data_IF_317881351124
#
_entry.id   IF_317881351124
#
_cell.length_a   1.000
_cell.length_b   1.000
_cell.length_c   1.000
_cell.angle_alpha   90.00
_cell.angle_beta   90.00
_cell.angle_gamma   90.00
#
_symmetry.space_group_name_H-M   'P 1'
#
loop_
_entity.id
_entity.type
_entity.pdbx_description
1 polymer ?
#
# COMPACT_ATOMS: atom_id res chain seq x y z
N UNK A 1 -12.55 2.39 -7.88
CA UNK A 1 -13.27 1.29 -8.39
C UNK A 1 -11.99 0.33 -8.71
N UNK A 2 -12.11 -1.08 -9.27
CA UNK A 2 -11.12 -1.51 -10.24
C UNK A 2 -9.34 -1.05 -9.67
N UNK A 3 -8.96 -0.79 -8.63
CA UNK A 3 -7.85 -0.47 -7.90
C UNK A 3 -7.47 -2.12 -7.60
N UNK A 4 -7.65 -2.98 -7.70
CA UNK A 4 -7.14 -4.37 -7.69
C UNK A 4 -7.31 -5.00 -6.18
N UNK A 5 -8.29 -4.12 -5.22
CA UNK A 5 -7.84 -4.98 -3.70
C UNK A 5 -8.06 -6.34 -3.83
N UNK A 6 -9.44 -6.64 -4.11
CA UNK A 6 -9.51 -8.27 -4.45
C UNK A 6 -8.03 -9.11 -4.69
N UNK A 7 -7.68 -8.35 -5.87
CA UNK A 7 -6.07 -8.88 -6.78
C UNK A 7 -5.04 -8.80 -5.36
N UNK A 8 -4.69 -7.92 -4.81
CA UNK A 8 -4.02 -7.91 -3.65
C UNK A 8 -4.15 -8.58 -2.82
N UNK A 9 -5.71 -8.87 -1.94
CA UNK A 9 -6.17 -9.34 -0.58
C UNK A 9 -5.35 -11.27 -1.43
N UNK A 10 -5.81 -11.54 -2.85
CA UNK A 10 -5.45 -12.74 -3.22
C UNK A 10 -4.21 -13.10 -3.29
N UNK A 11 -3.40 -11.78 -3.64
CA UNK A 11 -1.93 -12.13 -3.56
C UNK A 11 -1.50 -12.59 -2.24
N UNK A 12 -1.52 -12.15 -1.35
CA UNK A 12 -1.32 -11.93 -0.02
C UNK A 12 -1.98 -13.51 0.29
N UNK A 13 -2.72 -14.37 0.04
CA UNK A 13 -2.75 -14.93 0.94
C UNK A 13 -2.38 -16.29 -0.25
N UNK A 14 -1.93 -15.80 -1.77
CA UNK A 14 -1.20 -17.02 -2.20
C UNK A 14 -0.12 -16.77 -1.36
N UNK A 15 1.01 -15.96 -1.50
CA UNK A 15 2.50 -15.96 -0.51
C UNK A 15 2.24 -16.23 1.03
N UNK A 16 1.16 -15.92 1.30
CA UNK A 16 1.06 -17.45 2.64
C UNK A 16 0.90 -18.41 2.62
N UNK A 17 1.10 -18.82 1.53
CA UNK A 17 0.61 -20.61 1.21
C UNK A 17 -1.27 -20.92 1.36
N UNK A 18 -2.02 -20.12 1.59
CA UNK A 18 -3.25 -20.03 2.11
C UNK A 18 -3.66 -20.72 0.46
N UNK A 19 -4.01 -20.06 -0.42
CA UNK A 19 -4.35 -20.58 -1.48
C UNK A 19 -3.24 -20.97 -2.82
N UNK A 20 -3.48 -22.11 -3.50
CA UNK A 20 -2.25 -22.45 -4.17
C UNK A 20 -1.82 -22.03 -5.83
N UNK A 21 -3.21 -21.12 -6.43
CA UNK A 21 -3.65 -20.42 -7.23
C UNK A 21 -4.08 -18.68 -7.12
N UNK A 22 -2.88 -17.85 -7.87
CA UNK A 22 -3.86 -16.77 -7.66
C UNK A 22 -4.87 -16.83 -8.19
N UNK A 23 -5.84 -16.06 -7.67
CA UNK A 23 -6.89 -16.01 -8.80
C UNK A 23 -7.25 -14.46 -9.25
N UNK A 24 -7.74 -14.65 -10.29
CA UNK A 24 -8.20 -13.47 -10.87
C UNK A 24 -9.24 -12.66 -10.73
N UNK A 25 -10.01 -11.89 -10.40
CA UNK A 25 -11.44 -11.35 -10.11
C UNK A 25 -12.22 -11.16 -11.73
N UNK A 26 -11.38 -10.85 -12.72
CA UNK A 26 -12.00 -10.56 -13.97
C UNK A 26 -12.41 -12.57 -14.88
N UNK A 27 -11.57 -13.49 -14.31
CA UNK A 27 -11.90 -14.63 -14.53
C UNK A 27 -12.70 -15.31 -14.11
N UNK A 28 -13.68 -14.68 -12.98
CA UNK A 28 -14.40 -15.44 -11.29
C UNK A 28 -13.83 -16.60 -10.47
N UNK A 29 -12.30 -16.32 -10.52
CA UNK A 29 -11.24 -17.52 -9.85
C UNK A 29 -11.36 -17.30 -8.41
N UNK A 30 -11.33 -15.70 -8.10
CA UNK A 30 -10.89 -15.32 -6.58
C UNK A 30 -11.22 -15.70 -5.62
N UNK A 31 -10.89 -16.63 -4.71
CA UNK A 31 -11.27 -17.35 -3.65
C UNK A 31 -12.42 -16.48 -2.30
N UNK A 32 -12.52 -15.12 -2.62
CA UNK A 32 -12.89 -13.71 -1.66
C UNK A 32 -14.20 -13.69 -2.55
N UNK A 33 -14.82 -13.81 -3.66
CA UNK A 33 -15.63 -13.37 -4.28
C UNK A 33 -16.23 -14.93 -4.36
N UNK A 34 -17.15 -15.02 -3.14
CA UNK A 34 -17.66 -16.37 -3.28
C UNK A 34 -19.21 -16.42 -3.90
N UNK A 35 -19.88 -15.03 -3.44
CA UNK A 35 -20.90 -15.25 -4.58
C UNK A 35 -20.96 -15.03 -5.97
N UNK A 36 -21.90 -15.96 -6.55
CA UNK A 36 -21.82 -16.10 -8.18
C UNK A 36 -22.18 -14.94 -8.42
N UNK A 37 -23.36 -13.45 -7.92
CA UNK A 37 -23.37 -12.38 -8.38
C UNK A 37 -21.60 -11.75 -8.94
N UNK A 38 -20.96 -11.84 -7.77
CA UNK A 38 -19.82 -11.42 -7.53
C UNK A 38 -18.54 -11.92 -8.89
N UNK A 39 -18.51 -12.98 -8.81
CA UNK A 39 -18.00 -14.14 -9.90
C UNK A 39 -18.26 -13.18 -11.40
N UNK A 40 -19.95 -13.27 -11.47
CA UNK A 40 -20.04 -12.94 -13.00
C UNK A 40 -20.16 -11.34 -13.45
N UNK A 41 -19.97 -10.34 -12.47
CA UNK A 41 -19.91 -9.56 -12.88
C UNK A 41 -18.20 -8.79 -12.33
N UNK A 42 -17.50 -9.50 -11.94
CA UNK A 42 -15.96 -9.07 -11.33
C UNK A 42 -15.98 -8.36 -10.69
N UNK A 43 -17.09 -7.85 -9.74
CA UNK A 43 -16.41 -6.82 -8.49
C UNK A 43 -17.26 -7.68 -7.02
N UNK A 44 -16.47 -7.07 -5.81
CA UNK A 44 -16.81 -7.56 -4.85
C UNK A 44 -18.26 -6.73 -3.79
N UNK A 45 -19.34 -7.42 -3.69
CA UNK A 45 -20.82 -6.98 -2.98
C UNK A 45 -20.52 -6.88 -1.87
N UNK A 46 -20.27 -8.20 -1.34
CA UNK A 46 -20.18 -8.22 0.69
C UNK A 46 -18.59 -8.39 0.70
N UNK A 47 -18.34 -7.80 2.51
CA UNK A 47 -17.32 -8.25 2.36
C UNK A 47 -17.08 -9.65 3.16
N UNK A 48 -15.86 -10.29 2.66
CA UNK A 48 -14.95 -11.21 3.01
C UNK A 48 -14.10 -11.55 4.00
N UNK A 49 -13.95 -12.06 4.57
CA UNK A 49 -13.09 -12.31 6.01
C UNK A 49 -12.29 -13.51 5.63
N UNK A 50 -10.93 -13.69 5.77
CA UNK A 50 -9.96 -14.66 5.59
C UNK A 50 -8.80 -14.22 6.48
N UNK A 51 -8.25 -15.43 7.02
CA UNK A 51 -7.04 -15.50 8.19
C UNK A 51 -5.69 -15.89 7.04
N UNK A 52 -4.90 -15.39 7.64
CA UNK A 52 -3.36 -16.16 7.22
C UNK A 52 -2.60 -16.09 8.17
N UNK A 53 -1.18 -16.39 7.75
CA UNK A 53 -0.25 -16.58 8.70
C UNK A 53 1.58 -15.81 8.11
N UNK A 54 2.03 -14.60 8.56
CA UNK A 54 3.18 -14.40 8.38
C UNK A 54 4.09 -13.98 9.26
N UNK A 55 5.24 -14.54 9.50
CA UNK A 55 6.29 -13.90 10.21
C UNK A 55 5.60 -14.19 11.97
N UNK A 56 5.21 -15.28 12.25
CA UNK A 56 4.76 -15.59 13.35
C UNK A 56 3.49 -14.68 13.74
N UNK A 57 3.03 -14.11 12.99
CA UNK A 57 1.95 -12.97 13.05
C UNK A 57 0.55 -14.25 12.72
N UNK A 58 -0.51 -14.25 13.62
CA UNK A 58 -2.00 -13.93 12.25
C UNK A 58 -2.77 -12.85 12.62
N UNK A 59 -3.29 -12.80 11.17
CA UNK A 59 -3.53 -11.91 10.26
C UNK A 59 -5.18 -11.92 9.63
N UNK A 60 -5.65 -11.29 10.00
CA UNK A 60 -7.15 -11.38 9.75
C UNK A 60 -7.83 -10.21 8.89
N UNK A 61 -7.85 -10.71 7.28
CA UNK A 61 -8.18 -9.53 6.13
C UNK A 61 -9.91 -9.74 6.18
N UNK A 62 -9.93 -8.51 5.99
CA UNK A 62 -11.28 -8.47 5.17
C UNK A 62 -11.26 -7.43 4.29
N UNK A 63 -11.46 -8.21 3.35
CA UNK A 63 -12.29 -7.66 1.74
C UNK A 63 -13.07 -7.37 1.86
N UNK A 64 -13.00 -5.60 1.25
CA UNK A 64 -13.98 -4.88 1.10
C UNK A 64 -14.59 -4.09 -0.64
N UNK A 65 -15.60 -4.29 -0.50
CA UNK A 65 -16.51 -3.79 -1.84
C UNK A 65 -15.85 -2.04 -1.88
N UNK A 66 -15.78 -2.09 -3.57
CA UNK A 66 -14.84 -0.84 -3.42
C UNK A 66 -16.29 0.24 -4.39
N UNK A 67 -17.56 -0.05 -4.43
CA UNK A 67 -18.87 0.59 -5.16
C UNK A 67 -19.18 1.49 -4.08
N UNK A 68 -19.70 2.74 -4.37
CA UNK A 68 -20.50 3.65 -3.51
C UNK A 68 -21.79 2.84 -2.93
N UNK A 69 -22.34 1.99 -3.90
CA UNK A 69 -23.52 1.59 -3.13
C UNK A 69 -23.54 0.54 -2.37
N UNK A 70 -22.46 0.05 -1.36
CA UNK A 70 -21.86 -0.84 -0.61
C UNK A 70 -20.91 -0.10 0.36
N UNK A 71 -21.63 1.07 0.67
CA UNK A 71 -20.55 2.14 1.80
C UNK A 71 -20.77 1.57 3.08
N UNK A 72 -21.79 1.29 3.47
CA UNK A 72 -22.37 0.27 4.41
C UNK A 72 -21.51 -0.75 4.96
N UNK A 73 -21.01 -1.48 3.82
CA UNK A 73 -20.13 -2.77 4.00
C UNK A 73 -18.75 -2.12 4.57
N UNK A 74 -18.28 -1.39 3.90
CA UNK A 74 -17.04 -0.69 4.34
C UNK A 74 -17.12 0.02 5.75
N UNK A 75 -18.56 0.82 6.18
CA UNK A 75 -18.35 1.23 7.55
C UNK A 75 -18.58 0.43 8.55
N UNK A 76 -19.25 -0.69 8.38
CA UNK A 76 -19.64 -1.84 9.08
C UNK A 76 -17.84 -2.71 9.23
N UNK A 77 -17.26 -2.76 8.88
CA UNK A 77 -15.87 -2.94 8.18
C UNK A 77 -15.00 -2.39 9.52
N UNK A 78 -14.97 -0.87 8.96
CA UNK A 78 -14.12 0.24 10.22
C UNK A 78 -14.22 0.00 11.22
N UNK A 79 -15.45 -0.25 11.92
CA UNK A 79 -15.79 -0.55 12.95
C UNK A 79 -15.08 -1.46 14.04
N UNK A 80 -13.97 -2.54 13.00
CA UNK A 80 -13.47 -3.53 13.96
C UNK A 80 -12.05 -3.91 13.74
N UNK A 81 -11.49 -2.83 12.69
CA UNK A 81 -10.17 -2.85 12.32
C UNK A 81 -9.19 -1.94 13.17
N UNK A 82 -7.79 -2.77 13.13
CA UNK A 82 -7.03 -2.66 13.68
C UNK A 82 -5.89 -1.19 12.96
N UNK A 83 -6.27 -2.08 11.55
CA UNK A 83 -5.64 -1.09 10.45
C UNK A 83 -6.01 -1.65 9.26
N UNK A 84 -5.46 -0.75 8.21
CA UNK A 84 -6.26 -0.63 6.95
C UNK A 84 -5.36 -0.16 5.41
N UNK A 85 -5.45 -1.09 4.40
CA UNK A 85 -4.41 -0.87 3.24
C UNK A 85 -5.12 0.30 2.35
N UNK A 86 -4.94 1.09 2.01
CA UNK A 86 -5.79 2.16 1.40
C UNK A 86 -5.02 1.94 -0.41
N UNK A 87 -5.73 0.70 -1.54
CA UNK A 87 -5.07 0.22 -2.46
C UNK A 87 -5.64 1.94 -3.38
N UNK A 88 -4.87 1.83 -4.25
CA UNK A 88 -4.77 2.84 -5.23
C UNK A 88 -4.70 2.45 -6.40
N UNK A 89 -5.14 2.81 -8.09
CA UNK A 89 -4.88 2.43 -8.88
C UNK A 89 -3.79 3.74 -9.46
N UNK A 90 -2.22 2.76 -9.76
CA UNK A 90 -0.89 4.24 -10.22
C UNK A 90 -1.71 4.94 -11.64
N UNK A 91 -2.83 4.63 -12.58
CA UNK A 91 -3.08 5.39 -13.61
C UNK A 91 -4.29 6.40 -12.80
N UNK A 92 -5.33 5.96 -11.95
CA UNK A 92 -5.97 6.63 -12.03
C UNK A 92 -6.10 7.29 -10.47
N UNK A 93 -5.03 7.36 -9.71
CA UNK A 93 -5.02 7.88 -8.19
C UNK A 93 -6.09 7.97 -7.19
N UNK A 94 -6.48 9.35 -6.96
CA UNK A 94 -7.65 9.28 -6.05
C UNK A 94 -8.75 9.48 -6.59
N UNK A 95 -9.80 8.50 -6.71
CA UNK A 95 -10.96 8.58 -7.24
C UNK A 95 -11.73 9.24 -6.26
N UNK A 96 -12.93 9.62 -6.54
CA UNK A 96 -13.97 10.12 -5.72
C UNK A 96 -14.68 9.05 -4.43
N UNK A 97 -14.52 7.61 -4.67
CA UNK A 97 -14.73 6.89 -4.00
C UNK A 97 -13.68 6.84 -2.71
N UNK A 98 -12.40 6.92 -3.40
CA UNK A 98 -11.52 6.94 -2.50
C UNK A 98 -11.48 7.88 -1.30
N UNK A 99 -11.79 9.54 -1.79
CA UNK A 99 -12.08 10.27 -0.81
C UNK A 99 -13.31 9.95 0.24
N UNK A 100 -14.62 9.29 -0.17
CA UNK A 100 -14.92 9.06 0.96
C UNK A 100 -15.27 8.03 1.89
N UNK A 101 -14.12 6.78 1.67
CA UNK A 101 -13.35 5.78 2.61
C UNK A 101 -12.60 6.63 2.77
N UNK A 102 -11.55 7.16 2.58
CA UNK A 102 -10.62 7.95 3.37
C UNK A 102 -11.18 8.74 4.92
N UNK A 103 -12.02 9.20 4.07
CA UNK A 103 -12.62 10.31 5.06
C UNK A 103 -13.83 9.46 6.38
N UNK A 104 -14.22 8.48 5.95
CA UNK A 104 -15.19 7.18 7.05
C UNK A 104 -13.78 7.02 8.25
N UNK A 105 -12.67 6.15 7.06
CA UNK A 105 -11.27 5.71 7.87
C UNK A 105 -10.97 6.44 8.98
N UNK A 106 -11.13 8.27 9.07
CA UNK A 106 -10.35 9.02 9.38
C UNK A 106 -11.75 9.26 10.40
N UNK A 107 -12.67 9.22 10.54
CA UNK A 107 -13.70 9.49 11.20
C UNK A 107 -13.81 8.27 12.61
N UNK A 108 -13.58 7.24 12.20
CA UNK A 108 -13.17 5.96 12.66
C UNK A 108 -11.87 5.73 13.27
N UNK A 109 -10.94 6.74 13.09
CA UNK A 109 -9.32 7.03 13.78
C UNK A 109 -9.09 5.52 13.18
N UNK A 110 -8.97 4.83 12.49
CA UNK A 110 -8.22 3.24 11.65
C UNK A 110 -7.24 4.10 10.96
N UNK A 111 -6.00 3.55 11.41
CA UNK A 111 -4.45 3.60 11.14
C UNK A 111 -4.64 2.90 9.69
N UNK A 112 -3.95 3.95 8.46
CA UNK A 112 -4.10 3.70 7.09
C UNK A 112 -2.44 3.43 6.17
N UNK A 113 -1.94 2.28 6.03
CA UNK A 113 -0.82 2.35 4.84
C UNK A 113 -1.43 2.50 3.32
N UNK A 114 -1.15 3.78 2.34
CA UNK A 114 -1.02 3.18 1.27
C UNK A 114 -0.27 2.51 0.62
N UNK A 115 -1.13 1.47 -0.49
CA UNK A 115 -0.51 0.46 -1.70
C UNK A 115 -0.79 1.30 -3.42
N UNK A 116 0.14 1.94 -4.05
CA UNK A 116 -0.24 2.35 -5.06
C UNK A 116 0.27 0.77 -6.36
N UNK A 117 -1.30 0.29 -6.33
CA UNK A 117 -1.32 -1.10 -7.36
C UNK A 117 -1.50 -0.72 -9.19
N UNK A 118 -1.06 -1.77 -9.75
CA UNK A 118 -0.82 -1.75 -11.19
C UNK A 118 0.25 -0.73 -11.75
N UNK A 119 1.24 -1.06 -11.19
CA UNK A 119 2.43 -0.20 -12.02
C UNK A 119 2.77 -0.13 -13.16
N UNK A 120 2.30 -1.41 -13.42
CA UNK A 120 2.77 -2.17 -15.18
C UNK A 120 1.43 -1.75 -16.20
N UNK A 121 0.63 -0.80 -15.11
CA UNK A 121 -0.91 -0.44 -16.45
C UNK A 121 -0.12 1.11 -17.31
N UNK A 122 -0.93 1.06 -18.03
CA UNK A 122 -0.44 2.16 -19.42
C UNK A 122 -1.06 3.67 -18.71
N UNK A 123 -0.37 4.31 -18.56
CA UNK A 123 -0.53 6.09 -17.64
C UNK A 123 0.07 5.81 -16.06
N UNK A 124 0.74 4.65 -15.78
CA UNK A 124 0.95 4.40 -14.48
C UNK A 124 1.77 5.58 -13.58
N UNK A 125 1.90 6.47 -12.72
CA UNK A 125 2.46 7.51 -12.24
C UNK A 125 2.24 7.42 -10.57
N UNK A 126 3.27 6.23 -10.07
CA UNK A 126 3.33 6.73 -8.33
C UNK A 126 3.32 8.13 -7.99
N UNK A 127 4.20 8.57 -8.39
CA UNK A 127 4.46 10.31 -7.89
C UNK A 127 3.09 11.15 -7.86
N UNK A 128 2.92 11.23 -8.82
CA UNK A 128 1.36 12.01 -9.22
C UNK A 128 0.38 11.21 -8.23
N UNK A 129 0.43 10.17 -8.03
CA UNK A 129 -0.92 9.40 -6.83
C UNK A 129 -0.53 9.98 -5.76
N UNK A 130 0.93 9.93 -4.97
CA UNK A 130 0.80 10.57 -4.08
C UNK A 130 0.89 12.05 -3.66
N UNK A 131 1.35 13.04 -4.90
CA UNK A 131 0.42 14.14 -4.27
C UNK A 131 -1.11 14.35 -4.77
N UNK A 132 -1.64 13.18 -5.41
CA UNK A 132 -3.06 13.65 -4.90
C UNK A 132 -3.48 12.96 -3.97
N UNK A 133 -2.96 12.59 -3.25
CA UNK A 133 -3.27 11.87 -2.20
C UNK A 133 -2.94 13.37 -0.76
N UNK A 134 -2.32 14.44 -0.97
CA UNK A 134 -1.89 15.34 -0.38
C UNK A 134 -2.79 16.02 -0.96
N UNK A 135 -3.13 16.34 -1.88
CA UNK A 135 -3.98 17.58 -2.43
C UNK A 135 -5.55 17.26 -2.07
N UNK A 136 -5.77 16.02 -2.60
CA UNK A 136 -7.55 15.52 -2.50
C UNK A 136 -7.69 15.20 -1.50
N UNK A 137 -6.82 14.49 -0.79
CA UNK A 137 -7.08 13.68 0.67
C UNK A 137 -6.68 14.53 1.91
N UNK A 138 -6.09 15.45 1.87
CA UNK A 138 -5.28 16.18 3.33
C UNK A 138 -4.27 15.37 3.77
N UNK A 139 -3.79 14.18 3.23
CA UNK A 139 -3.26 13.22 3.90
C UNK A 139 -1.83 13.49 3.70
N UNK A 140 -0.76 13.98 4.57
CA UNK A 140 0.57 13.64 5.28
C UNK A 140 1.13 12.22 4.73
N UNK A 141 0.79 12.39 3.27
CA UNK A 141 1.38 10.74 2.41
C UNK A 141 2.90 10.98 2.32
N UNK A 142 3.69 10.18 2.84
CA UNK A 142 5.30 10.18 2.29
C UNK A 142 5.35 8.40 1.75
N UNK A 143 6.27 8.36 0.51
CA UNK A 143 6.91 7.52 -0.01
C UNK A 143 7.38 6.46 0.65
N UNK A 144 7.39 5.69 0.80
CA UNK A 144 8.61 4.65 1.39
C UNK A 144 9.45 3.60 0.87
N UNK A 145 9.12 3.67 -0.50
CA UNK A 145 9.57 2.94 -2.23
C UNK A 145 9.43 3.84 -3.40
N UNK A 146 10.39 3.22 -3.75
CA UNK A 146 10.65 4.18 -5.40
C UNK A 146 10.09 2.99 -6.54
N UNK A 147 9.40 2.96 -7.20
CA UNK A 147 9.07 1.76 -8.37
C UNK A 147 10.61 2.15 -9.24
N UNK A 148 10.84 0.84 -9.67
CA UNK A 148 12.10 0.98 -10.88
C UNK A 148 11.18 0.51 -11.90
N UNK A 149 11.23 1.42 -12.91
CA UNK A 149 10.05 1.55 -14.10
C UNK A 149 8.66 1.70 -13.73
N UNK A 150 8.08 1.84 -14.90
CA UNK A 150 6.64 1.90 -14.83
C UNK A 150 5.85 1.58 -16.08
N UNK A 151 5.01 1.34 -16.05
CA UNK A 151 4.10 0.05 -17.49
C UNK A 151 5.14 -1.00 -17.94
N UNK A 152 5.12 -1.46 -19.02
CA UNK A 152 5.72 -2.45 -19.39
C UNK A 152 7.25 -2.55 -19.52
N UNK A 153 8.08 -1.78 -18.29
CA UNK A 153 9.67 -1.24 -17.96
C UNK A 153 9.23 -1.72 -16.31
N UNK A 154 8.43 -1.83 -15.70
CA UNK A 154 8.17 -1.63 -14.23
C UNK A 154 8.95 -3.34 -13.85
N UNK A 155 9.80 -2.81 -13.29
CA UNK A 155 10.94 -4.60 -12.97
C UNK A 155 10.89 -4.52 -10.95
N UNK A 156 10.64 -3.83 -10.90
CA UNK A 156 11.03 -3.62 -8.98
C UNK A 156 10.69 -2.60 -8.24
N UNK A 157 11.13 -2.48 -7.36
CA UNK A 157 11.14 -0.78 -6.44
C UNK A 157 12.51 -0.62 -5.77
N UNK A 158 12.81 -0.01 -4.95
CA UNK A 158 13.90 0.56 -4.28
C UNK A 158 12.71 0.78 -2.83
N UNK A 159 13.38 0.48 -1.31
CA UNK A 159 13.31 0.70 -0.74
C UNK A 159 13.99 1.35 0.10
N UNK A 160 13.75 2.48 0.62
CA UNK A 160 13.74 3.64 1.02
C UNK A 160 14.72 3.73 2.26
N UNK A 161 13.90 2.39 3.14
CA UNK A 161 14.29 2.28 4.75
C UNK A 161 15.91 1.65 4.55
N UNK A 162 15.65 0.96 3.94
CA UNK A 162 17.25 -0.46 3.38
C UNK A 162 18.14 0.38 2.63
N UNK A 163 17.44 1.00 1.64
CA UNK A 163 18.10 1.93 0.63
C UNK A 163 19.21 0.73 -0.40
N UNK A 164 17.75 -0.17 -1.02
CA UNK A 164 17.87 -1.39 -1.47
C UNK A 164 17.31 -1.47 -2.42
N UNK A 165 17.81 -1.79 -3.62
CA UNK A 165 16.36 -2.20 -4.79
C UNK A 165 16.21 -3.91 -4.89
N UNK A 166 14.71 -4.03 -4.82
CA UNK A 166 14.30 -5.60 -4.89
C UNK A 166 13.87 -5.64 -6.76
N UNK A 167 14.63 -6.33 -7.39
CA UNK A 167 14.60 -6.54 -8.83
C UNK A 167 13.64 -7.76 -8.63
N UNK A 168 12.92 -7.98 -9.57
CA UNK A 168 11.64 -9.03 -9.40
C UNK A 168 12.19 -9.86 -10.50
N UNK A 169 12.29 -11.48 -10.79
CA UNK A 169 12.70 -12.46 -11.53
C UNK A 169 11.69 -13.05 -12.25
N UNK A 170 10.38 -13.15 -11.53
CA UNK A 170 9.36 -14.06 -12.14
C UNK A 170 8.26 -13.12 -11.78
N UNK A 171 6.82 -13.55 -12.87
CA UNK A 171 5.85 -12.85 -12.89
C UNK A 171 5.09 -12.85 -11.93
N UNK A 172 5.13 -14.01 -10.86
CA UNK A 172 4.30 -14.18 -9.54
C UNK A 172 5.05 -13.25 -8.78
N UNK A 173 6.18 -12.72 -8.88
CA UNK A 173 6.41 -12.01 -7.68
C UNK A 173 7.43 -12.43 -6.42
N UNK A 174 7.14 -14.26 -6.63
CA UNK A 174 8.11 -15.13 -5.30
C UNK A 174 9.63 -14.73 -5.67
N UNK A 175 10.16 -14.81 -6.83
CA UNK A 175 11.44 -14.82 -7.07
C UNK A 175 11.87 -13.17 -7.93
N UNK A 176 12.63 -12.45 -6.29
CA UNK A 176 13.01 -11.28 -6.15
C UNK A 176 14.39 -11.39 -5.92
N UNK A 177 15.40 -10.55 -6.50
CA UNK A 177 16.96 -10.28 -6.44
C UNK A 177 17.03 -8.66 -5.59
N UNK A 178 17.80 -9.03 -4.05
CA UNK A 178 17.89 -7.99 -3.44
C UNK A 178 19.88 -7.04 -4.29
N UNK A 179 19.70 -5.94 -4.72
CA UNK A 179 20.63 -5.32 -5.64
C UNK A 179 21.11 -3.83 -4.79
N UNK A 180 21.70 -3.54 -4.96
CA UNK A 180 22.04 -1.93 -4.97
C UNK A 180 21.26 -1.46 -5.92
N UNK A 181 21.43 0.30 -5.46
CA UNK A 181 20.26 1.09 -6.27
C UNK A 181 20.50 1.37 -7.54
N UNK A 182 20.17 1.14 -8.97
CA UNK A 182 20.95 1.02 -10.18
C UNK A 182 21.19 2.92 -10.29
N UNK A 183 22.30 2.87 -11.22
CA UNK A 183 22.83 4.45 -10.75
C UNK A 183 21.71 5.81 -11.54
N UNK A 184 21.00 5.46 -12.48
CA UNK A 184 19.67 5.91 -12.95
C UNK A 184 18.76 6.28 -11.76
N UNK A 185 18.54 5.45 -10.70
CA UNK A 185 18.11 6.22 -9.88
C UNK A 185 18.23 7.02 -8.52
N UNK A 186 19.62 6.48 -8.31
CA UNK A 186 20.38 6.81 -7.20
C UNK A 186 20.12 8.15 -6.42
N UNK A 187 20.11 8.94 -7.05
CA UNK A 187 19.46 10.54 -6.70
C UNK A 187 17.88 10.91 -6.58
N UNK A 188 17.27 10.05 -6.88
CA UNK A 188 15.99 10.12 -7.04
C UNK A 188 15.43 9.49 -5.53
N UNK A 189 15.93 8.16 -5.24
CA UNK A 189 15.76 7.68 -4.03
C UNK A 189 16.50 8.52 -3.00
N UNK A 190 17.87 9.00 -3.18
CA UNK A 190 18.38 9.93 -2.12
C UNK A 190 17.44 11.28 -1.48
N UNK A 191 16.67 11.84 -2.60
CA UNK A 191 15.72 12.97 -2.84
C UNK A 191 14.53 12.34 -1.96
N UNK A 192 14.18 11.28 -2.13
CA UNK A 192 13.18 10.78 -1.55
C UNK A 192 13.38 10.21 -0.23
N UNK A 193 13.99 9.40 0.12
CA UNK A 193 14.65 9.15 1.62
C UNK A 193 14.80 10.22 2.56
N UNK A 194 15.74 11.66 2.10
CA UNK A 194 15.53 12.66 2.83
C UNK A 194 13.99 13.29 3.08
N UNK A 195 13.05 13.38 2.04
CA UNK A 195 11.96 13.38 2.28
C UNK A 195 11.09 12.46 3.55
N UNK A 196 11.22 11.09 3.65
CA UNK A 196 11.15 10.30 4.49
C UNK A 196 10.92 10.84 5.55
N UNK A 197 12.44 10.39 5.58
CA UNK A 197 13.28 11.01 7.30
C UNK A 197 12.63 12.25 7.70
N UNK A 198 12.79 13.61 6.87
CA UNK A 198 12.11 14.78 6.85
C UNK A 198 10.84 14.70 7.91
N UNK A 199 9.68 13.65 6.79
CA UNK A 199 8.58 13.35 7.55
C UNK A 199 8.19 13.19 8.50
N UNK A 200 9.06 11.92 9.05
CA UNK A 200 8.90 11.01 9.79
C UNK A 200 9.44 12.05 11.25
N UNK A 201 10.66 12.29 11.30
CA UNK A 201 11.53 13.47 12.16
C UNK A 201 10.23 14.57 12.69
N UNK A 202 9.68 15.58 11.72
CA UNK A 202 8.34 15.99 12.13
C UNK A 202 7.20 15.65 12.86
N UNK A 203 6.76 14.09 13.28
CA UNK A 203 6.26 13.35 14.14
C UNK A 203 6.80 13.09 15.64
N UNK A 204 8.18 12.75 15.89
CA UNK A 204 9.35 12.27 16.43
C UNK A 204 10.14 13.22 16.94
N UNK A 205 9.93 13.64 18.69
CA UNK A 205 11.05 14.97 19.02
C UNK A 205 12.44 14.37 19.08
N UNK A 206 12.62 13.07 19.11
CA UNK A 206 14.10 12.47 19.61
C UNK A 206 14.64 12.31 18.14
N UNK A 207 13.71 11.98 17.35
CA UNK A 207 14.30 11.96 15.78
C UNK A 207 14.92 13.01 15.37
N UNK A 208 13.76 14.54 15.25
CA UNK A 208 13.95 15.38 15.08
C UNK A 208 15.29 16.23 15.95
N UNK A 209 15.65 16.09 17.14
CA UNK A 209 16.78 16.43 17.41
C UNK A 209 18.16 15.64 16.58
N UNK A 210 18.63 13.91 16.87
CA UNK A 210 19.11 13.92 15.64
C UNK A 210 19.45 14.32 14.46
N UNK A 211 18.05 14.73 13.26
CA UNK A 211 18.02 14.75 12.38
C UNK A 211 18.75 16.41 11.89
N UNK A 212 18.78 17.25 12.81
CA UNK A 212 19.51 18.06 13.16
C UNK A 212 20.24 18.50 13.27
N UNK A 213 20.76 17.81 14.22
CA UNK A 213 22.58 17.47 14.67
C UNK A 213 23.23 16.72 13.88
N UNK A 214 22.96 15.90 12.45
CA UNK A 214 23.13 15.66 11.46
C UNK A 214 23.73 14.00 12.38
N UNK A 215 23.09 13.62 13.13
CA UNK A 215 23.21 12.42 13.81
C UNK A 215 22.95 11.06 12.79
N UNK A 216 23.39 9.72 13.05
CA UNK A 216 22.67 9.04 12.11
C UNK A 216 21.81 8.69 12.98
N UNK A 217 20.52 8.11 12.32
CA UNK A 217 19.20 7.51 12.39
C UNK A 217 19.11 6.34 11.86
N UNK A 218 19.16 5.01 12.97
CA UNK A 218 19.06 3.70 12.66
C UNK A 218 17.30 3.03 12.06
N UNK A 219 17.72 2.17 10.91
CA UNK A 219 16.46 1.86 10.49
C UNK A 219 15.82 1.23 11.45
N UNK A 220 15.71 0.70 13.07
CA UNK A 220 14.94 0.46 13.74
C UNK A 220 13.92 1.51 14.22
N UNK A 221 14.84 2.71 14.68
CA UNK A 221 14.40 3.81 15.02
C UNK A 221 13.63 4.56 14.39
N UNK A 222 13.79 4.36 12.74
CA UNK A 222 12.76 5.45 11.94
C UNK A 222 11.45 4.45 11.70
N UNK A 223 11.46 3.02 11.77
CA UNK A 223 10.84 2.24 11.65
C UNK A 223 9.64 2.23 12.99
N UNK A 224 10.28 2.77 14.02
CA UNK A 224 9.42 2.66 15.34
C UNK A 224 8.87 4.34 15.44
N UNK A 225 9.15 5.23 14.60
CA UNK A 225 8.68 6.66 15.08
C UNK A 225 7.80 6.55 13.78
N UNK A 226 8.30 6.00 12.44
CA UNK A 226 7.08 5.84 11.34
C UNK A 226 5.56 4.91 12.41
N UNK A 227 6.07 3.72 12.68
CA UNK A 227 4.88 2.68 13.15
C UNK A 227 3.57 4.49 14.10
N UNK A 228 4.31 4.60 15.05
CA UNK A 228 3.91 5.37 15.91
C UNK A 228 2.98 6.37 15.20
N UNK A 229 3.28 7.02 14.69
CA UNK A 229 2.94 8.34 13.53
C UNK A 229 1.86 7.70 12.88
N UNK A 230 1.89 6.49 12.30
CA UNK A 230 0.84 5.65 11.32
C UNK A 230 -0.42 5.39 12.31
N UNK A 231 0.09 4.65 13.30
CA UNK A 231 -1.37 4.52 14.26
C UNK A 231 -1.72 5.99 15.06
N UNK A 232 -1.05 7.06 15.18
CA UNK A 232 -1.60 8.18 15.26
C UNK A 232 -2.45 8.57 14.12
N UNK A 233 -2.45 8.46 13.01
CA UNK A 233 -3.12 9.06 11.94
C UNK A 233 -2.69 10.37 11.87
N UNK A 234 -1.05 10.54 11.90
CA UNK A 234 -0.27 11.97 11.59
C UNK A 234 0.70 11.57 10.32
N UNK A 235 0.67 9.88 9.89
CA UNK A 235 1.42 9.96 8.63
C UNK A 235 1.25 8.70 7.80
N UNK A 236 1.00 9.04 6.19
CA UNK A 236 0.39 7.75 5.71
C UNK A 236 1.74 7.29 4.96
N UNK A 237 2.08 6.28 4.95
CA UNK A 237 3.60 5.40 4.12
C UNK A 237 2.79 5.02 3.06
N UNK A 238 3.12 5.17 1.81
CA UNK A 238 3.28 4.68 0.49
C UNK A 238 3.69 3.80 -0.12
N UNK A 239 3.28 2.59 -0.39
CA UNK A 239 4.48 1.46 -0.95
C UNK A 239 3.77 1.19 -2.46
N UNK A 240 4.42 0.70 -3.38
CA UNK A 240 3.98 0.52 -4.93
C UNK A 240 4.37 -0.97 -5.40
N UNK A 241 3.18 -1.42 -6.18
CA UNK A 241 3.52 -2.58 -7.34
C UNK A 241 2.47 -2.86 -8.23
#
# INVERSE_FOLDING_TARGET
IDAGKTTTTERILYYTGIVHKIGEVHEGAATMDWMAQEQERGITITSAATTCHWKDHRINIIDTPGHVDFTVEVERSLRVLDGSVAVFSAKGGVEPQSETVWRQASNYGVPRIAYVNKMDTVGADFFNVVDMMKSRLGANSVAIQVPIGAEDTFEGIIDLMTMKAEIYKSDDGKEYEITDIPAEYQEVAEARREMMIDAIAETDDDIMMKYLEGEEISIEELKTALRKAVIANQLFPVLCG
#
